data_IF_623285535925
#
_entry.id   IF_623285535925
#
_cell.length_a   1.000
_cell.length_b   1.000
_cell.length_c   1.000
_cell.angle_alpha   90.00
_cell.angle_beta   90.00
_cell.angle_gamma   90.00
#
_symmetry.space_group_name_H-M   'P 1'
#
loop_
_entity.id
_entity.type
_entity.pdbx_description
1 polymer ?
#
# COMPACT_ATOMS: atom_id res chain seq x y z
N UNK A 1 9.13 -3.57 2.97
CA UNK A 1 7.87 -4.01 1.90
C UNK A 1 6.63 -2.85 2.00
N UNK A 2 6.15 -2.43 0.26
CA UNK A 2 5.21 -1.50 -0.02
C UNK A 2 4.14 -2.27 -0.41
N UNK A 3 3.47 -2.14 0.23
CA UNK A 3 1.69 -2.54 -0.38
C UNK A 3 1.23 -1.55 -1.44
N UNK A 4 0.73 -1.39 -2.42
CA UNK A 4 -0.03 -0.53 -3.42
C UNK A 4 -1.16 -1.13 -3.97
N UNK A 5 -1.89 -0.53 -4.85
CA UNK A 5 -3.09 -0.59 -5.64
C UNK A 5 -3.47 0.03 -6.45
N UNK A 6 -3.89 0.17 -7.26
CA UNK A 6 -4.75 0.91 -8.63
C UNK A 6 -5.54 1.63 -7.80
N UNK A 7 -6.07 3.10 -7.87
CA UNK A 7 -7.10 4.24 -7.62
C UNK A 7 -8.04 3.67 -7.30
N UNK A 8 -9.39 2.59 -8.29
CA UNK A 8 -10.33 2.63 -8.19
C UNK A 8 -10.52 1.23 -7.19
N UNK A 9 -9.20 0.44 -7.12
CA UNK A 9 -9.69 -0.43 -5.86
C UNK A 9 -9.33 0.20 -4.77
N UNK A 10 -8.44 1.06 -4.65
CA UNK A 10 -8.29 1.78 -3.17
C UNK A 10 -9.85 2.83 -2.85
N UNK A 11 -10.20 3.05 -3.97
CA UNK A 11 -11.69 4.06 -3.51
C UNK A 11 -12.88 2.88 -3.38
N UNK A 12 -13.34 2.23 -4.08
CA UNK A 12 -14.09 1.14 -3.80
C UNK A 12 -13.84 0.40 -2.11
N UNK A 13 -12.26 0.32 -1.82
CA UNK A 13 -12.19 -0.45 -0.46
C UNK A 13 -12.40 1.38 0.76
N UNK A 14 -11.93 2.10 0.30
CA UNK A 14 -12.58 3.31 1.16
C UNK A 14 -13.99 3.73 1.27
N UNK A 15 -14.71 3.62 0.51
CA UNK A 15 -16.29 3.70 0.19
C UNK A 15 -17.03 2.65 1.42
N UNK A 16 -16.19 1.48 0.93
CA UNK A 16 -17.38 0.05 1.73
C UNK A 16 -16.54 0.04 3.13
N UNK A 17 -15.27 0.28 2.98
CA UNK A 17 -14.79 -0.56 4.56
C UNK A 17 -14.99 0.69 5.54
N UNK A 18 -14.56 1.78 5.19
CA UNK A 18 -14.20 2.74 5.47
C UNK A 18 -15.33 4.19 6.04
N UNK A 19 -16.26 3.73 5.04
CA UNK A 19 -17.58 4.92 4.93
C UNK A 19 -16.91 6.17 4.34
N UNK A 20 -16.11 6.21 3.99
CA UNK A 20 -15.39 7.59 3.28
C UNK A 20 -16.72 7.89 1.73
N UNK A 21 -17.10 9.19 2.25
CA UNK A 21 -17.82 9.75 1.25
C UNK A 21 -17.83 9.71 0.08
N UNK A 22 -18.20 9.60 -1.26
CA UNK A 22 -17.71 8.70 -2.56
C UNK A 22 -17.27 9.80 -3.54
N UNK A 23 -17.93 11.26 -3.04
CA UNK A 23 -17.74 12.58 -3.77
C UNK A 23 -16.47 13.41 -3.30
N UNK A 24 -15.86 12.73 -2.10
CA UNK A 24 -14.47 13.17 -2.13
C UNK A 24 -13.38 12.02 -1.64
N UNK A 25 -13.88 10.91 -1.81
CA UNK A 25 -13.01 9.63 -1.77
C UNK A 25 -11.74 9.95 -2.39
N UNK A 26 -11.46 10.18 -4.06
CA UNK A 26 -9.98 10.35 -4.60
C UNK A 26 -9.54 11.50 -4.01
N UNK A 27 -9.88 12.58 -3.74
CA UNK A 27 -9.44 13.42 -2.99
C UNK A 27 -8.33 13.75 -2.03
N UNK A 28 -9.35 13.04 -0.69
CA UNK A 28 -8.81 12.05 0.74
C UNK A 28 -7.17 11.07 0.03
N UNK A 29 -7.86 10.31 -0.62
CA UNK A 29 -6.57 9.11 -1.11
C UNK A 29 -5.18 9.96 -1.46
N UNK A 30 -5.37 10.29 -2.26
CA UNK A 30 -4.46 12.05 -3.15
C UNK A 30 -3.46 12.78 -2.07
N UNK A 31 -4.75 12.79 -0.72
CA UNK A 31 -3.96 13.68 0.61
C UNK A 31 -2.86 13.29 1.17
N UNK A 32 -3.85 11.73 1.90
CA UNK A 32 -2.93 11.22 2.47
C UNK A 32 -1.62 10.36 1.74
N UNK A 33 -1.91 9.81 0.53
CA UNK A 33 -0.87 9.60 0.19
C UNK A 33 0.34 10.86 -0.10
N UNK A 34 0.19 11.99 -0.27
CA UNK A 34 1.24 12.81 -0.15
C UNK A 34 1.80 13.19 1.02
N UNK A 35 0.59 13.00 1.62
CA UNK A 35 1.18 13.41 3.36
C UNK A 35 2.09 12.32 4.16
N UNK A 36 2.15 10.96 3.37
CA UNK A 36 2.67 9.83 3.58
C UNK A 36 3.85 9.77 3.28
N UNK A 37 4.36 10.68 1.73
CA UNK A 37 5.50 10.59 0.91
C UNK A 37 6.15 11.97 1.65
N UNK A 38 5.49 12.91 1.86
CA UNK A 38 6.30 14.34 2.59
C UNK A 38 7.17 13.80 4.31
N UNK A 39 6.25 12.76 4.74
CA UNK A 39 6.63 12.24 6.09
C UNK A 39 8.07 11.68 6.19
N UNK A 40 7.83 10.81 5.45
CA UNK A 40 8.79 9.33 4.87
C UNK A 40 10.22 10.32 4.05
N UNK A 41 10.03 11.04 2.99
CA UNK A 41 11.15 11.81 2.46
C UNK A 41 11.58 12.86 3.46
N UNK A 42 10.99 13.03 3.72
CA UNK A 42 11.46 13.96 4.73
C UNK A 42 12.53 13.36 6.39
N UNK A 43 11.89 12.46 6.87
CA UNK A 43 12.69 11.47 8.02
C UNK A 43 13.62 10.51 7.43
N UNK A 44 13.76 9.93 5.87
CA UNK A 44 14.31 8.99 5.34
C UNK A 44 15.69 9.40 4.74
N UNK A 45 15.07 10.42 3.93
CA UNK A 45 16.16 11.19 3.28
C UNK A 45 15.60 10.51 1.60
N UNK A 46 14.51 9.43 1.70
CA UNK A 46 14.59 8.39 0.74
C UNK A 46 13.15 8.55 0.52
N UNK A 47 12.87 8.36 -1.35
CA UNK A 47 11.54 8.62 -1.80
C UNK A 47 10.60 7.18 -1.80
N UNK A 48 9.54 7.95 -1.34
CA UNK A 48 8.23 7.13 -0.72
C UNK A 48 8.14 6.18 -1.99
N UNK A 49 7.34 5.20 -1.86
CA UNK A 49 7.06 4.15 -3.52
C UNK A 49 8.51 4.21 -3.86
N UNK A 50 9.46 4.18 -3.91
CA UNK A 50 10.70 3.57 -5.19
C UNK A 50 11.01 2.47 -4.26
N UNK A 51 10.95 1.71 -5.08
CA UNK A 51 11.05 -0.47 -5.33
C UNK A 51 12.53 -0.20 -4.64
N UNK A 52 13.36 0.36 -4.56
CA UNK A 52 14.59 0.07 -3.91
C UNK A 52 14.87 0.38 -3.02
N UNK A 53 13.42 0.76 -2.22
CA UNK A 53 13.90 1.28 -0.49
C UNK A 53 13.06 0.19 0.31
N UNK A 54 12.35 -0.76 -0.85
CA UNK A 54 12.05 -2.19 0.03
C UNK A 54 11.99 -3.28 -0.42
N UNK A 55 12.70 -4.07 0.69
CA UNK A 55 12.95 -5.71 -0.18
C UNK A 55 11.86 -6.16 -1.06
N UNK A 56 10.38 -5.84 -1.09
CA UNK A 56 9.49 -6.46 -1.70
C UNK A 56 8.30 -5.00 -1.80
N UNK A 57 7.87 -5.52 -2.80
CA UNK A 57 6.46 -4.33 -3.56
C UNK A 57 5.67 -5.18 -3.92
N UNK A 58 4.29 -5.27 -3.23
CA UNK A 58 3.16 -6.31 -3.39
C UNK A 58 2.00 -4.62 -4.34
N UNK A 59 1.35 -5.36 -5.42
CA UNK A 59 0.14 -4.70 -5.80
C UNK A 59 -1.11 -5.58 -5.49
N UNK A 60 -1.59 -5.38 -4.55
CA UNK A 60 -2.91 -5.75 -3.43
C UNK A 60 -4.28 -5.51 -4.78
N UNK A 61 -4.33 -4.55 -5.78
CA UNK A 61 -5.36 -4.76 -6.94
C UNK A 61 -5.51 -6.34 -7.68
N UNK A 62 -3.87 -6.78 -7.83
CA UNK A 62 -4.10 -8.14 -8.66
C UNK A 62 -4.25 -9.45 -7.76
N UNK A 63 -3.60 -9.39 -6.42
CA UNK A 63 -3.41 -10.43 -5.44
C UNK A 63 -4.68 -10.34 -4.51
N UNK A 64 -5.65 -9.10 -4.36
CA UNK A 64 -6.77 -9.22 -2.67
C UNK A 64 -6.02 -9.30 -1.52
N UNK A 65 -7.17 -9.26 -0.55
CA UNK A 65 -6.60 -9.65 0.67
C UNK A 65 -5.88 -10.75 0.66
N UNK A 66 -6.47 -11.73 0.31
CA UNK A 66 -5.70 -13.48 1.16
C UNK A 66 -4.63 -13.53 0.32
N UNK A 67 -4.66 -13.18 -1.50
CA UNK A 67 -3.52 -13.17 -1.95
C UNK A 67 -2.16 -12.72 -1.55
N UNK A 68 -2.11 -11.85 -0.95
CA UNK A 68 -1.75 -10.52 -0.51
C UNK A 68 -1.15 -11.23 1.00
N UNK A 69 -1.83 -12.00 1.94
CA UNK A 69 -1.34 -12.54 3.17
C UNK A 69 -0.71 -14.18 2.92
N UNK A 70 -1.01 -14.45 1.98
CA UNK A 70 -0.22 -15.54 1.22
C UNK A 70 1.17 -15.29 0.49
N UNK A 71 1.46 -13.90 0.02
CA UNK A 71 2.65 -13.93 -0.65
C UNK A 71 3.41 -13.19 0.77
N UNK A 72 2.85 -12.66 1.85
CA UNK A 72 3.93 -12.22 3.18
C UNK A 72 4.05 -13.22 3.90
N UNK A 73 3.30 -14.49 4.22
CA UNK A 73 3.41 -15.51 4.62
C UNK A 73 4.77 -16.10 4.08
N UNK A 74 4.81 -16.73 3.24
CA UNK A 74 5.84 -17.27 2.30
C UNK A 74 6.58 -16.54 2.13
N UNK A 75 6.92 -15.59 1.91
CA UNK A 75 8.50 -14.44 2.44
C UNK A 75 8.68 -14.61 3.50
N UNK A 76 7.52 -14.47 4.39
CA UNK A 76 8.58 -14.78 6.32
C UNK A 76 9.05 -16.52 6.79
N UNK A 77 8.24 -17.60 5.47
CA UNK A 77 8.42 -18.64 6.03
C UNK A 77 10.05 -18.94 5.24
N UNK A 78 10.52 -18.22 4.31
CA UNK A 78 11.69 -18.46 3.37
C UNK A 78 12.71 -18.22 4.47
N UNK A 79 12.43 -16.79 4.78
CA UNK A 79 13.35 -16.18 6.07
C UNK A 79 14.05 -17.19 7.00
N UNK A 80 12.72 -17.84 7.44
CA UNK A 80 12.43 -18.86 9.20
C UNK A 80 12.89 -19.71 8.65
N UNK A 81 13.19 -20.33 7.45
CA UNK A 81 13.72 -21.79 7.21
C UNK A 81 15.49 -21.57 7.09
N UNK A 82 15.88 -21.97 8.10
CA UNK A 82 17.59 -21.96 8.27
C UNK A 82 17.80 -23.47 7.90
#
# INVERSE_FOLDING_TARGET
MFIHADIDTRIRRAIDEYGVNPDKVEEIIKKIDKQRENYYNFYTGKKWGSMGNYDITLNSTYAGIDGSVKVIENLIREKMSI
#
